data_IF_986520404419
#
_entry.id   IF_986520404419
#
_cell.length_a   1.000
_cell.length_b   1.000
_cell.length_c   1.000
_cell.angle_alpha   90.00
_cell.angle_beta   90.00
_cell.angle_gamma   90.00
#
_symmetry.space_group_name_H-M   'P 1'
#
loop_
_entity.id
_entity.type
_entity.pdbx_description
1 polymer ?
2 polymer ?
3 non-polymer ?
4 non-polymer ?
5 non-polymer ?
6 non-polymer ?
7 water ?
#
# COMPACT_ATOMS: atom_id res chain seq x y z
N UNK A 33 -14.31 17.52 14.37
CA UNK A 33 -14.30 16.33 13.50
C UNK A 33 -13.46 15.18 14.03
N UNK A 34 -13.97 13.93 13.94
CA UNK A 34 -13.24 12.74 14.39
C UNK A 34 -12.00 12.47 13.53
N UNK A 35 -11.03 11.74 14.08
CA UNK A 35 -9.81 11.40 13.38
C UNK A 35 -10.08 10.55 12.12
N UNK A 36 -10.95 9.53 12.23
CA UNK A 36 -11.28 8.67 11.09
C UNK A 36 -12.01 9.47 9.95
N UNK A 37 -12.82 10.47 10.29
CA UNK A 37 -13.49 11.31 9.29
C UNK A 37 -12.47 12.15 8.50
N UNK A 38 -11.34 12.54 9.14
CA UNK A 38 -10.24 13.27 8.48
C UNK A 38 -9.47 12.33 7.55
N UNK A 39 -9.31 11.05 7.94
CA UNK A 39 -8.67 10.06 7.08
C UNK A 39 -9.55 9.79 5.87
N UNK A 40 -10.87 9.77 6.07
CA UNK A 40 -11.84 9.54 5.00
C UNK A 40 -11.81 10.63 3.91
N UNK A 41 -11.87 11.91 4.30
CA UNK A 41 -11.93 13.01 3.33
C UNK A 41 -10.71 13.09 2.43
N UNK A 42 -9.56 12.61 2.88
CA UNK A 42 -8.32 12.69 2.08
C UNK A 42 -8.08 11.44 1.21
N UNK A 43 -9.07 10.52 1.17
CA UNK A 43 -8.98 9.34 0.31
C UNK A 43 -8.82 9.74 -1.15
N UNK A 44 -7.75 9.27 -1.84
CA UNK A 44 -7.55 9.69 -3.23
C UNK A 44 -8.67 9.22 -4.17
N UNK A 45 -8.94 10.01 -5.22
CA UNK A 45 -9.93 9.66 -6.25
C UNK A 45 -9.38 8.45 -7.01
N UNK A 46 -10.28 7.57 -7.51
CA UNK A 46 -9.87 6.39 -8.26
C UNK A 46 -9.22 6.83 -9.60
N UNK A 47 -8.11 6.21 -9.96
CA UNK A 47 -7.42 6.56 -11.21
C UNK A 47 -7.67 5.49 -12.26
N UNK A 48 -7.69 5.91 -13.53
CA UNK A 48 -7.88 5.01 -14.68
C UNK A 48 -6.52 4.68 -15.25
N UNK A 49 -6.37 3.46 -15.76
CA UNK A 49 -5.09 3.01 -16.32
C UNK A 49 -4.87 3.54 -17.74
N UNK A 50 -5.96 3.84 -18.45
CA UNK A 50 -5.94 4.28 -19.85
C UNK A 50 -5.63 3.09 -20.74
N UNK A 51 -6.15 1.90 -20.35
CA UNK A 51 -5.96 0.64 -21.05
C UNK A 51 -6.97 0.46 -22.19
N UNK A 52 -6.47 0.31 -23.43
CA UNK A 52 -7.28 0.10 -24.63
C UNK A 52 -7.68 -1.38 -24.74
N UNK A 53 -8.93 -1.70 -24.40
CA UNK A 53 -9.47 -3.06 -24.44
C UNK A 53 -9.71 -3.63 -25.87
N UNK A 54 -9.56 -2.78 -26.93
CA UNK A 54 -9.75 -3.19 -28.34
C UNK A 54 -8.50 -3.87 -28.91
N UNK A 55 -7.35 -3.62 -28.26
CA UNK A 55 -6.04 -4.18 -28.60
C UNK A 55 -5.93 -5.47 -27.74
N UNK A 56 -5.34 -6.58 -28.25
CA UNK A 56 -5.24 -7.80 -27.41
C UNK A 56 -4.33 -7.64 -26.20
N UNK A 57 -4.57 -8.48 -25.18
CA UNK A 57 -3.80 -8.47 -23.94
C UNK A 57 -2.49 -9.20 -24.06
N UNK A 58 -1.54 -8.85 -23.18
CA UNK A 58 -0.29 -9.60 -23.03
C UNK A 58 0.17 -9.32 -21.62
N UNK A 59 0.97 -10.22 -21.04
CA UNK A 59 1.51 -10.02 -19.69
C UNK A 59 2.36 -8.74 -19.63
N UNK A 60 3.25 -8.55 -20.63
CA UNK A 60 4.17 -7.42 -20.74
C UNK A 60 3.41 -6.10 -20.82
N UNK A 61 2.38 -6.03 -21.66
CA UNK A 61 1.54 -4.86 -21.84
C UNK A 61 0.82 -4.49 -20.52
N UNK A 62 0.28 -5.48 -19.80
CA UNK A 62 -0.42 -5.26 -18.52
C UNK A 62 0.56 -4.78 -17.44
N UNK A 63 1.73 -5.43 -17.33
CA UNK A 63 2.76 -5.06 -16.34
C UNK A 63 3.25 -3.63 -16.56
N UNK A 64 3.52 -3.28 -17.84
CA UNK A 64 3.99 -1.95 -18.25
C UNK A 64 2.93 -0.88 -17.91
N UNK A 65 1.66 -1.10 -18.31
CA UNK A 65 0.54 -0.20 -18.02
C UNK A 65 0.40 0.01 -16.49
N UNK A 66 0.51 -1.09 -15.72
CA UNK A 66 0.39 -1.04 -14.25
C UNK A 66 1.51 -0.26 -13.59
N UNK A 67 2.75 -0.31 -14.13
CA UNK A 67 3.85 0.47 -13.55
C UNK A 67 3.57 1.96 -13.72
N UNK A 68 3.05 2.39 -14.90
CA UNK A 68 2.66 3.79 -15.17
C UNK A 68 1.51 4.22 -14.22
N UNK A 69 0.52 3.35 -14.04
CA UNK A 69 -0.58 3.59 -13.10
C UNK A 69 -0.05 3.72 -11.67
N UNK A 70 0.87 2.83 -11.29
CA UNK A 70 1.52 2.84 -9.99
C UNK A 70 2.24 4.15 -9.68
N UNK A 71 2.91 4.71 -10.67
CA UNK A 71 3.61 5.99 -10.53
C UNK A 71 2.65 7.12 -10.21
N UNK A 72 1.50 7.16 -10.92
CA UNK A 72 0.47 8.18 -10.68
C UNK A 72 -0.22 7.95 -9.34
N UNK A 73 -0.43 6.68 -8.95
CA UNK A 73 -1.01 6.39 -7.63
C UNK A 73 -0.04 6.79 -6.52
N UNK A 74 1.27 6.63 -6.75
CA UNK A 74 2.27 7.00 -5.75
C UNK A 74 2.41 8.50 -5.58
N UNK A 75 2.25 9.28 -6.67
CA UNK A 75 2.23 10.75 -6.58
C UNK A 75 1.00 11.16 -5.75
N UNK A 76 -0.15 10.53 -5.98
CA UNK A 76 -1.36 10.84 -5.20
C UNK A 76 -1.17 10.37 -3.73
N UNK A 77 -0.42 9.27 -3.50
CA UNK A 77 -0.14 8.77 -2.14
C UNK A 77 0.68 9.81 -1.33
N UNK A 78 1.61 10.56 -1.99
CA UNK A 78 2.42 11.58 -1.28
C UNK A 78 1.48 12.72 -0.77
N UNK A 79 0.58 13.18 -1.63
CA UNK A 79 -0.37 14.24 -1.30
C UNK A 79 -1.29 13.77 -0.16
N UNK A 80 -1.67 12.47 -0.19
CA UNK A 80 -2.50 11.82 0.83
C UNK A 80 -1.75 11.83 2.18
N UNK A 81 -0.50 11.30 2.20
CA UNK A 81 0.32 11.21 3.43
C UNK A 81 0.49 12.57 4.09
N UNK A 82 0.75 13.63 3.30
CA UNK A 82 0.93 15.00 3.77
C UNK A 82 -0.30 15.55 4.52
N UNK A 83 -1.50 15.04 4.20
CA UNK A 83 -2.74 15.47 4.84
C UNK A 83 -3.16 14.57 6.04
N UNK A 84 -2.41 13.48 6.31
CA UNK A 84 -2.66 12.62 7.48
C UNK A 84 -2.28 13.41 8.76
N UNK A 85 -3.20 13.62 9.73
CA UNK A 85 -2.83 14.37 10.95
C UNK A 85 -1.64 13.74 11.67
N UNK A 86 -0.62 14.56 11.93
CA UNK A 86 0.62 14.14 12.58
C UNK A 86 1.80 13.90 11.64
N UNK A 87 1.54 13.32 10.44
CA UNK A 87 2.60 12.99 9.47
C UNK A 87 3.58 14.14 9.17
N UNK A 88 3.05 15.33 8.91
CA UNK A 88 3.83 16.51 8.58
C UNK A 88 4.64 17.07 9.76
N UNK A 89 4.37 16.59 10.98
CA UNK A 89 5.13 17.02 12.14
C UNK A 89 6.41 16.21 12.30
N UNK A 90 6.54 15.09 11.56
CA UNK A 90 7.75 14.27 11.61
C UNK A 90 8.83 14.98 10.82
N UNK A 91 10.12 14.67 11.09
CA UNK A 91 11.22 15.24 10.31
C UNK A 91 11.01 14.87 8.83
N UNK A 92 11.30 15.79 7.93
CA UNK A 92 11.15 15.57 6.48
C UNK A 92 11.81 14.26 5.99
N UNK A 93 13.00 13.92 6.52
CA UNK A 93 13.71 12.67 6.19
C UNK A 93 12.86 11.45 6.56
N UNK A 94 12.14 11.50 7.71
CA UNK A 94 11.25 10.43 8.16
C UNK A 94 10.05 10.30 7.23
N UNK A 95 9.50 11.44 6.78
CA UNK A 95 8.36 11.45 5.84
C UNK A 95 8.75 10.68 4.56
N UNK A 96 9.92 10.99 4.02
CA UNK A 96 10.48 10.35 2.83
C UNK A 96 10.74 8.87 3.08
N UNK A 97 11.35 8.54 4.23
CA UNK A 97 11.67 7.16 4.67
C UNK A 97 10.41 6.30 4.70
N UNK A 98 9.37 6.78 5.38
CA UNK A 98 8.11 6.02 5.55
C UNK A 98 7.39 5.78 4.24
N UNK A 99 7.38 6.80 3.35
CA UNK A 99 6.76 6.62 2.04
C UNK A 99 7.54 5.62 1.17
N UNK A 100 8.86 5.64 1.26
CA UNK A 100 9.70 4.73 0.49
C UNK A 100 9.61 3.28 0.96
N UNK A 101 9.53 3.06 2.28
CA UNK A 101 9.41 1.70 2.85
C UNK A 101 8.06 1.11 2.56
N UNK A 102 6.98 1.90 2.71
CA UNK A 102 5.61 1.41 2.68
C UNK A 102 4.89 1.45 1.34
N UNK A 103 5.48 2.04 0.30
CA UNK A 103 4.80 2.27 -1.00
C UNK A 103 4.07 1.01 -1.53
N UNK A 104 4.75 -0.15 -1.60
CA UNK A 104 4.16 -1.38 -2.14
C UNK A 104 3.00 -1.88 -1.23
N UNK A 105 3.15 -1.75 0.12
CA UNK A 105 2.12 -2.12 1.10
C UNK A 105 0.85 -1.28 0.86
N UNK A 106 1.01 0.03 0.74
CA UNK A 106 -0.09 0.97 0.46
C UNK A 106 -0.82 0.61 -0.87
N UNK A 107 -0.06 0.36 -1.94
CA UNK A 107 -0.63 0.04 -3.26
C UNK A 107 -1.40 -1.26 -3.23
N UNK A 108 -0.79 -2.32 -2.66
CA UNK A 108 -1.44 -3.63 -2.61
C UNK A 108 -2.67 -3.63 -1.70
N UNK A 109 -2.62 -2.85 -0.61
CA UNK A 109 -3.76 -2.81 0.33
C UNK A 109 -4.95 -2.08 -0.30
N UNK A 110 -4.69 -0.91 -0.93
CA UNK A 110 -5.73 -0.14 -1.62
C UNK A 110 -6.31 -0.97 -2.77
N UNK A 111 -5.47 -1.73 -3.50
CA UNK A 111 -5.91 -2.63 -4.58
C UNK A 111 -6.81 -3.73 -4.02
N UNK A 112 -6.40 -4.28 -2.87
CA UNK A 112 -7.16 -5.31 -2.15
C UNK A 112 -8.55 -4.81 -1.84
N UNK A 113 -8.66 -3.57 -1.36
CA UNK A 113 -9.93 -2.90 -1.04
C UNK A 113 -10.81 -2.72 -2.28
N UNK A 114 -10.26 -2.12 -3.38
CA UNK A 114 -11.01 -1.90 -4.63
C UNK A 114 -11.53 -3.21 -5.19
N UNK A 115 -10.73 -4.29 -5.10
CA UNK A 115 -11.09 -5.63 -5.57
C UNK A 115 -12.22 -6.21 -4.73
N UNK A 116 -12.13 -6.03 -3.40
CA UNK A 116 -13.13 -6.49 -2.42
C UNK A 116 -14.48 -5.75 -2.63
N UNK A 117 -14.44 -4.44 -2.89
CA UNK A 117 -15.67 -3.66 -3.10
C UNK A 117 -16.33 -3.87 -4.44
N UNK A 118 -15.53 -4.07 -5.51
CA UNK A 118 -16.06 -4.29 -6.86
C UNK A 118 -16.88 -5.56 -6.99
N UNK A 119 -16.33 -6.71 -6.56
CA UNK A 119 -17.01 -7.99 -6.64
C UNK A 119 -16.63 -8.95 -5.50
N UNK A 120 -17.32 -10.10 -5.44
CA UNK A 120 -17.05 -11.17 -4.48
C UNK A 120 -16.25 -12.28 -5.18
N UNK A 121 -16.06 -12.13 -6.51
CA UNK A 121 -15.30 -13.05 -7.35
C UNK A 121 -13.79 -12.84 -7.16
N UNK A 122 -12.97 -13.78 -7.68
CA UNK A 122 -11.51 -13.72 -7.60
C UNK A 122 -10.94 -12.78 -8.68
N UNK A 123 -11.27 -11.47 -8.56
CA UNK A 123 -10.80 -10.43 -9.51
C UNK A 123 -9.90 -9.39 -8.85
N UNK A 124 -8.92 -8.86 -9.61
CA UNK A 124 -8.04 -7.78 -9.16
C UNK A 124 -8.46 -6.55 -9.94
N UNK A 125 -8.97 -5.55 -9.23
CA UNK A 125 -9.44 -4.34 -9.89
C UNK A 125 -8.46 -3.19 -9.72
N UNK A 126 -7.37 -3.25 -10.53
CA UNK A 126 -6.28 -2.26 -10.53
C UNK A 126 -6.82 -0.87 -10.83
N UNK A 127 -7.74 -0.80 -11.78
CA UNK A 127 -8.42 0.42 -12.20
C UNK A 127 -9.78 0.01 -12.80
N UNK A 128 -10.79 0.91 -12.87
CA UNK A 128 -12.09 0.50 -13.47
C UNK A 128 -11.97 0.00 -14.92
N UNK A 129 -10.97 0.50 -15.67
CA UNK A 129 -10.70 0.09 -17.06
C UNK A 129 -9.57 -1.00 -17.15
N UNK A 130 -9.15 -1.58 -16.02
CA UNK A 130 -8.12 -2.63 -16.01
C UNK A 130 -8.34 -3.61 -14.84
N UNK A 131 -9.25 -4.55 -15.08
CA UNK A 131 -9.59 -5.59 -14.12
C UNK A 131 -9.00 -6.91 -14.62
N UNK A 132 -8.30 -7.64 -13.73
CA UNK A 132 -7.71 -8.93 -14.08
C UNK A 132 -8.76 -10.00 -13.78
N UNK A 133 -9.46 -10.44 -14.84
CA UNK A 133 -10.49 -11.48 -14.81
C UNK A 133 -9.85 -12.87 -14.95
N UNK A 134 -10.69 -13.93 -14.98
CA UNK A 134 -10.24 -15.32 -15.13
C UNK A 134 -9.56 -15.56 -16.48
N UNK A 135 -10.02 -14.90 -17.56
CA UNK A 135 -9.42 -14.98 -18.89
C UNK A 135 -8.03 -14.32 -18.89
N UNK A 136 -7.88 -13.19 -18.16
CA UNK A 136 -6.62 -12.46 -18.03
C UNK A 136 -5.64 -13.22 -17.15
N UNK A 137 -6.17 -13.93 -16.14
CA UNK A 137 -5.39 -14.74 -15.20
C UNK A 137 -4.66 -15.92 -15.87
N UNK A 138 -5.14 -16.36 -17.04
CA UNK A 138 -4.57 -17.49 -17.80
C UNK A 138 -3.38 -17.06 -18.67
N UNK A 139 -3.09 -15.74 -18.77
CA UNK A 139 -1.95 -15.22 -19.54
C UNK A 139 -0.63 -15.71 -18.92
N UNK A 140 0.41 -16.02 -19.72
CA UNK A 140 1.66 -16.53 -19.12
C UNK A 140 2.20 -15.74 -17.93
N UNK A 141 2.32 -16.42 -16.79
CA UNK A 141 2.86 -15.92 -15.51
C UNK A 141 1.99 -14.84 -14.80
N UNK A 142 0.71 -14.74 -15.17
CA UNK A 142 -0.22 -13.78 -14.54
C UNK A 142 -0.56 -14.20 -13.12
N UNK A 143 -1.00 -15.48 -12.94
CA UNK A 143 -1.43 -16.03 -11.66
C UNK A 143 -0.39 -15.96 -10.52
N UNK A 144 0.85 -16.37 -10.77
CA UNK A 144 1.92 -16.37 -9.75
C UNK A 144 2.21 -14.97 -9.18
N UNK A 145 1.99 -13.94 -9.97
CA UNK A 145 2.19 -12.57 -9.51
C UNK A 145 0.91 -12.12 -8.75
N UNK A 146 -0.26 -12.42 -9.33
CA UNK A 146 -1.58 -12.03 -8.83
C UNK A 146 -2.05 -12.71 -7.54
N UNK A 147 -1.62 -13.96 -7.27
CA UNK A 147 -2.05 -14.71 -6.08
C UNK A 147 -1.80 -14.00 -4.75
N UNK A 148 -0.65 -13.32 -4.59
CA UNK A 148 -0.30 -12.57 -3.37
C UNK A 148 -1.25 -11.38 -3.17
N UNK A 149 -1.65 -10.73 -4.27
CA UNK A 149 -2.58 -9.59 -4.22
C UNK A 149 -4.01 -10.05 -4.00
N UNK A 150 -4.40 -11.21 -4.59
CA UNK A 150 -5.73 -11.81 -4.41
C UNK A 150 -5.92 -12.24 -2.96
N UNK A 151 -4.83 -12.62 -2.25
CA UNK A 151 -4.86 -12.97 -0.84
C UNK A 151 -5.37 -11.77 0.01
N UNK A 152 -4.92 -10.55 -0.30
CA UNK A 152 -5.32 -9.32 0.41
C UNK A 152 -6.84 -9.10 0.30
N UNK A 153 -7.38 -9.13 -0.92
CA UNK A 153 -8.81 -8.97 -1.15
C UNK A 153 -9.64 -10.09 -0.56
N UNK A 154 -9.15 -11.36 -0.67
CA UNK A 154 -9.90 -12.48 -0.09
C UNK A 154 -9.99 -12.35 1.43
N UNK A 155 -8.90 -11.89 2.08
CA UNK A 155 -8.86 -11.65 3.52
C UNK A 155 -9.79 -10.50 3.98
N UNK A 156 -9.85 -9.40 3.21
CA UNK A 156 -10.75 -8.28 3.55
C UNK A 156 -12.21 -8.74 3.48
N UNK A 157 -12.51 -9.63 2.49
CA UNK A 157 -13.83 -10.23 2.27
C UNK A 157 -14.16 -11.21 3.41
N UNK A 158 -13.22 -12.11 3.73
CA UNK A 158 -13.40 -13.10 4.80
C UNK A 158 -13.62 -12.43 6.17
N UNK A 159 -12.87 -11.35 6.45
CA UNK A 159 -12.99 -10.66 7.73
C UNK A 159 -14.09 -9.59 7.73
N UNK A 160 -14.72 -9.35 6.56
CA UNK A 160 -15.78 -8.34 6.37
C UNK A 160 -15.32 -6.98 6.92
N UNK A 161 -14.13 -6.55 6.48
CA UNK A 161 -13.49 -5.31 6.91
C UNK A 161 -14.34 -4.10 6.48
N UNK A 162 -14.59 -3.19 7.43
CA UNK A 162 -15.39 -2.00 7.18
C UNK A 162 -14.54 -0.88 6.60
N UNK A 163 -15.19 0.12 6.03
CA UNK A 163 -14.52 1.31 5.48
C UNK A 163 -13.71 2.03 6.57
N UNK A 164 -14.27 2.20 7.79
CA UNK A 164 -13.52 2.85 8.88
C UNK A 164 -12.29 2.05 9.34
N UNK A 165 -12.42 0.71 9.46
CA UNK A 165 -11.28 -0.18 9.81
C UNK A 165 -10.20 -0.08 8.75
N UNK A 166 -10.60 -0.10 7.47
CA UNK A 166 -9.74 0.00 6.28
C UNK A 166 -8.89 1.28 6.29
N UNK A 167 -9.54 2.42 6.54
CA UNK A 167 -8.89 3.72 6.59
C UNK A 167 -7.82 3.76 7.67
N UNK A 168 -8.11 3.21 8.87
CA UNK A 168 -7.15 3.14 9.98
C UNK A 168 -6.00 2.19 9.64
N UNK A 169 -6.32 1.03 9.07
CA UNK A 169 -5.36 0.01 8.67
C UNK A 169 -4.39 0.53 7.60
N UNK A 170 -4.90 1.30 6.61
CA UNK A 170 -4.05 1.82 5.54
C UNK A 170 -3.04 2.87 6.07
N UNK A 171 -3.47 3.76 6.98
CA UNK A 171 -2.57 4.71 7.64
C UNK A 171 -1.51 3.92 8.45
N UNK A 172 -1.92 2.84 9.15
CA UNK A 172 -0.97 2.01 9.90
C UNK A 172 0.08 1.34 8.99
N UNK A 173 -0.30 1.01 7.74
CA UNK A 173 0.67 0.45 6.79
C UNK A 173 1.74 1.47 6.41
N UNK A 174 1.39 2.77 6.37
CA UNK A 174 2.38 3.83 6.11
C UNK A 174 3.42 3.84 7.28
N UNK A 175 2.96 3.44 8.47
CA UNK A 175 3.75 3.42 9.71
C UNK A 175 4.19 2.01 10.11
N UNK A 176 4.25 1.07 9.16
CA UNK A 176 4.58 -0.35 9.42
C UNK A 176 6.07 -0.73 9.36
N UNK A 177 6.97 0.14 8.85
CA UNK A 177 8.42 -0.13 8.79
C UNK A 177 9.21 1.11 9.08
N UNK A 178 10.34 0.95 9.76
CA UNK A 178 11.23 2.05 10.12
C UNK A 178 12.69 1.62 9.83
N UNK A 179 13.68 2.55 9.78
CA UNK A 179 15.07 2.10 9.62
C UNK A 179 15.55 1.31 10.83
N UNK A 180 16.56 0.45 10.61
CA UNK A 180 17.22 -0.40 11.61
C UNK A 180 17.54 0.39 12.90
N UNK A 181 18.07 1.62 12.75
CA UNK A 181 18.45 2.52 13.84
C UNK A 181 17.39 3.57 14.15
N UNK A 182 16.17 3.37 13.63
CA UNK A 182 15.02 4.23 13.89
C UNK A 182 14.96 5.54 13.15
N UNK A 183 13.91 6.30 13.41
CA UNK A 183 13.64 7.59 12.79
C UNK A 183 14.28 8.75 13.55
N UNK A 184 14.34 9.94 12.92
CA UNK A 184 14.85 11.14 13.58
C UNK A 184 13.81 11.60 14.62
N UNK A 185 12.51 11.47 14.30
CA UNK A 185 11.41 11.83 15.19
C UNK A 185 10.76 10.53 15.71
N UNK A 186 11.57 9.62 16.29
CA UNK A 186 11.12 8.31 16.76
C UNK A 186 10.02 8.39 17.82
N UNK A 187 10.22 9.23 18.84
CA UNK A 187 9.29 9.42 19.94
C UNK A 187 7.92 9.88 19.42
N UNK A 188 7.92 10.92 18.55
CA UNK A 188 6.70 11.47 17.94
C UNK A 188 6.03 10.41 17.05
N UNK A 189 6.82 9.63 16.29
CA UNK A 189 6.33 8.54 15.44
C UNK A 189 5.57 7.51 16.27
N UNK A 190 6.18 7.03 17.39
CA UNK A 190 5.56 6.05 18.30
C UNK A 190 4.23 6.54 18.86
N UNK A 191 4.15 7.85 19.17
CA UNK A 191 2.93 8.51 19.65
C UNK A 191 1.86 8.54 18.54
N UNK A 192 2.25 8.91 17.30
CA UNK A 192 1.33 8.96 16.15
C UNK A 192 0.82 7.56 15.83
N UNK A 193 1.72 6.56 15.83
CA UNK A 193 1.37 5.17 15.52
C UNK A 193 0.39 4.62 16.57
N UNK A 194 0.66 4.83 17.87
CA UNK A 194 -0.24 4.41 18.96
C UNK A 194 -1.63 5.05 18.78
N UNK A 195 -1.67 6.35 18.41
CA UNK A 195 -2.92 7.09 18.14
C UNK A 195 -3.75 6.37 17.04
N UNK A 196 -3.09 5.94 15.91
CA UNK A 196 -3.82 5.25 14.84
C UNK A 196 -4.20 3.80 15.20
N UNK A 197 -3.45 3.17 16.12
CA UNK A 197 -3.77 1.84 16.66
C UNK A 197 -5.09 1.99 17.47
N UNK A 198 -5.17 3.01 18.35
CA UNK A 198 -6.35 3.32 19.16
C UNK A 198 -7.53 3.65 18.25
N UNK A 199 -7.25 4.33 17.13
CA UNK A 199 -8.22 4.69 16.11
C UNK A 199 -8.80 3.44 15.42
N UNK A 200 -7.94 2.42 15.14
CA UNK A 200 -8.40 1.13 14.60
C UNK A 200 -9.32 0.43 15.65
N UNK A 201 -8.93 0.53 16.92
CA UNK A 201 -9.69 -0.01 18.04
C UNK A 201 -11.08 0.60 18.09
N UNK A 202 -11.16 1.94 17.96
CA UNK A 202 -12.44 2.68 17.94
C UNK A 202 -13.34 2.24 16.77
N UNK A 203 -12.76 1.96 15.58
CA UNK A 203 -13.51 1.50 14.40
C UNK A 203 -14.12 0.10 14.66
N UNK A 204 -13.35 -0.81 15.26
CA UNK A 204 -13.76 -2.18 15.62
C UNK A 204 -14.95 -2.17 16.61
N UNK A 205 -14.89 -1.30 17.63
CA UNK A 205 -15.91 -1.15 18.69
C UNK A 205 -17.29 -0.73 18.13
N UNK A 206 -17.31 0.00 17.00
CA UNK A 206 -18.54 0.44 16.31
C UNK A 206 -19.39 -0.74 15.77
N UNK A 207 -18.83 -1.96 15.81
CA UNK A 207 -19.54 -3.14 15.30
C UNK A 207 -19.84 -4.28 16.34
N UNK A 208 -20.57 -4.05 17.46
CA UNK A 208 -21.17 -2.82 17.98
C UNK A 208 -20.96 -2.56 19.52
N UNK A 209 -20.32 -3.46 20.31
CA UNK A 209 -19.75 -4.77 20.04
C UNK A 209 -19.33 -5.48 21.31
N UNK A 210 -19.32 -6.83 21.31
CA UNK A 210 -18.95 -7.65 22.47
C UNK A 210 -17.47 -7.53 22.82
N UNK A 211 -17.13 -7.33 24.12
CA UNK A 211 -15.77 -7.16 24.64
C UNK A 211 -14.78 -8.24 24.19
N UNK A 212 -15.20 -9.53 24.26
CA UNK A 212 -14.39 -10.68 23.83
C UNK A 212 -14.21 -10.67 22.32
N UNK A 213 -15.31 -10.40 21.58
CA UNK A 213 -15.35 -10.36 20.12
C UNK A 213 -14.50 -9.19 19.58
N UNK A 214 -14.35 -8.11 20.40
CA UNK A 214 -13.54 -6.93 20.08
C UNK A 214 -12.06 -7.29 20.06
N UNK A 215 -11.57 -7.99 21.11
CA UNK A 215 -10.18 -8.43 21.18
C UNK A 215 -9.86 -9.44 20.09
N UNK A 216 -10.83 -10.33 19.76
CA UNK A 216 -10.74 -11.32 18.70
C UNK A 216 -10.58 -10.61 17.35
N UNK A 217 -11.41 -9.57 17.10
CA UNK A 217 -11.37 -8.79 15.87
C UNK A 217 -10.07 -7.97 15.78
N UNK A 218 -9.63 -7.35 16.90
CA UNK A 218 -8.39 -6.58 16.95
C UNK A 218 -7.22 -7.49 16.56
N UNK A 219 -7.19 -8.72 17.15
CA UNK A 219 -6.20 -9.76 16.88
C UNK A 219 -6.17 -10.10 15.39
N UNK A 220 -7.35 -10.31 14.78
CA UNK A 220 -7.50 -10.69 13.37
C UNK A 220 -7.01 -9.62 12.41
N UNK A 221 -7.45 -8.36 12.60
CA UNK A 221 -7.07 -7.25 11.72
C UNK A 221 -5.59 -6.93 11.78
N UNK A 222 -4.98 -6.99 12.99
CA UNK A 222 -3.54 -6.77 13.21
C UNK A 222 -2.74 -7.92 12.60
N UNK A 223 -3.31 -9.15 12.56
CA UNK A 223 -2.69 -10.32 11.94
C UNK A 223 -2.63 -10.09 10.43
N UNK A 224 -3.72 -9.54 9.84
CA UNK A 224 -3.75 -9.20 8.41
C UNK A 224 -2.70 -8.11 8.15
N UNK A 225 -2.60 -7.09 9.05
CA UNK A 225 -1.60 -6.02 8.93
C UNK A 225 -0.19 -6.60 8.91
N UNK A 226 0.11 -7.53 9.84
CA UNK A 226 1.41 -8.21 9.91
C UNK A 226 1.72 -8.95 8.61
N UNK A 227 0.72 -9.69 8.07
CA UNK A 227 0.89 -10.50 6.84
C UNK A 227 1.17 -9.65 5.59
N UNK A 228 0.90 -8.33 5.64
CA UNK A 228 1.21 -7.42 4.53
C UNK A 228 2.72 -7.38 4.27
N UNK A 229 3.57 -7.56 5.31
CA UNK A 229 5.04 -7.63 5.12
C UNK A 229 5.39 -8.78 4.17
N UNK A 230 4.75 -9.96 4.36
CA UNK A 230 4.97 -11.16 3.54
C UNK A 230 4.45 -10.97 2.12
N UNK A 231 3.25 -10.38 1.96
CA UNK A 231 2.68 -10.06 0.64
C UNK A 231 3.67 -9.15 -0.12
N UNK A 232 4.12 -8.08 0.54
CA UNK A 232 5.04 -7.08 -0.01
C UNK A 232 6.38 -7.70 -0.40
N UNK A 233 6.92 -8.57 0.46
CA UNK A 233 8.20 -9.26 0.18
C UNK A 233 8.10 -9.98 -1.20
N UNK A 234 6.97 -10.67 -1.44
CA UNK A 234 6.70 -11.42 -2.66
C UNK A 234 6.53 -10.50 -3.87
N UNK A 235 5.82 -9.39 -3.68
CA UNK A 235 5.61 -8.39 -4.74
C UNK A 235 6.90 -7.66 -5.12
N UNK A 236 7.74 -7.32 -4.12
CA UNK A 236 9.03 -6.65 -4.36
C UNK A 236 10.01 -7.56 -5.06
N UNK A 237 9.94 -8.88 -4.83
CA UNK A 237 10.80 -9.81 -5.55
C UNK A 237 10.57 -9.68 -7.07
N UNK A 238 9.30 -9.65 -7.53
CA UNK A 238 8.95 -9.45 -8.94
C UNK A 238 9.30 -8.04 -9.39
N UNK A 239 8.95 -7.05 -8.57
CA UNK A 239 9.20 -5.64 -8.84
C UNK A 239 10.71 -5.37 -9.06
N UNK A 240 11.53 -5.81 -8.12
CA UNK A 240 12.99 -5.61 -8.18
C UNK A 240 13.60 -6.33 -9.36
N UNK A 241 13.15 -7.55 -9.66
CA UNK A 241 13.64 -8.34 -10.78
C UNK A 241 13.33 -7.66 -12.10
N UNK A 242 12.07 -7.22 -12.29
CA UNK A 242 11.66 -6.57 -13.55
C UNK A 242 12.27 -5.18 -13.70
N UNK A 243 12.62 -4.52 -12.57
CA UNK A 243 13.26 -3.21 -12.65
C UNK A 243 14.72 -3.36 -13.02
N UNK A 244 15.44 -4.32 -12.41
CA UNK A 244 16.88 -4.52 -12.60
C UNK A 244 17.25 -5.21 -13.91
N UNK A 245 16.43 -6.16 -14.36
CA UNK A 245 16.78 -6.85 -15.61
C UNK A 245 16.29 -6.02 -16.78
N UNK A 246 17.20 -5.16 -17.29
CA UNK A 246 16.93 -4.25 -18.41
C UNK A 246 16.60 -4.98 -19.73
N UNK A 247 17.00 -6.26 -19.88
CA UNK A 247 16.70 -7.07 -21.08
C UNK A 247 15.21 -7.47 -21.12
N UNK A 248 14.47 -7.24 -20.02
CA UNK A 248 13.03 -7.53 -19.99
C UNK A 248 12.23 -6.38 -20.63
N UNK A 249 12.86 -5.19 -20.79
CA UNK A 249 12.22 -3.98 -21.35
C UNK A 249 10.95 -3.58 -20.60
N UNK A 250 10.93 -3.77 -19.26
CA UNK A 250 9.81 -3.38 -18.41
C UNK A 250 10.13 -2.00 -17.81
N UNK A 251 9.40 -1.00 -18.29
CA UNK A 251 9.60 0.40 -17.89
C UNK A 251 8.86 0.72 -16.59
N UNK A 252 9.49 1.56 -15.79
CA UNK A 252 8.91 2.09 -14.58
C UNK A 252 8.97 3.62 -14.71
N UNK A 253 7.89 4.35 -14.35
CA UNK A 253 7.98 5.82 -14.39
C UNK A 253 8.93 6.32 -13.30
N UNK A 254 9.42 7.56 -13.45
CA UNK A 254 10.35 8.25 -12.54
C UNK A 254 9.99 8.07 -11.06
N UNK A 255 8.70 8.23 -10.68
CA UNK A 255 8.28 8.11 -9.28
C UNK A 255 8.63 6.71 -8.71
N UNK A 256 8.32 5.67 -9.47
CA UNK A 256 8.62 4.31 -9.01
C UNK A 256 10.10 3.98 -9.15
N UNK A 257 10.74 4.36 -10.28
CA UNK A 257 12.19 4.08 -10.47
C UNK A 257 13.04 4.67 -9.32
N UNK A 258 12.71 5.91 -8.88
CA UNK A 258 13.43 6.59 -7.81
C UNK A 258 13.25 5.85 -6.47
N UNK A 259 12.01 5.42 -6.14
CA UNK A 259 11.74 4.68 -4.91
C UNK A 259 12.47 3.35 -4.91
N UNK A 260 12.38 2.59 -6.03
CA UNK A 260 13.02 1.28 -6.15
C UNK A 260 14.54 1.40 -5.99
N UNK A 261 15.16 2.38 -6.67
CA UNK A 261 16.61 2.67 -6.61
C UNK A 261 17.03 2.97 -5.16
N UNK A 262 16.20 3.72 -4.42
CA UNK A 262 16.45 4.03 -3.00
C UNK A 262 16.32 2.77 -2.12
N UNK A 263 15.29 1.94 -2.38
CA UNK A 263 14.96 0.79 -1.55
C UNK A 263 15.83 -0.43 -1.71
N UNK A 264 16.27 -0.75 -2.95
CA UNK A 264 17.12 -1.94 -3.18
C UNK A 264 18.38 -1.92 -2.23
N UNK A 265 19.21 -0.84 -2.11
CA UNK A 265 20.33 -0.90 -1.16
C UNK A 265 19.93 -1.04 0.31
N UNK A 266 18.77 -0.51 0.71
CA UNK A 266 18.28 -0.61 2.09
C UNK A 266 17.98 -2.06 2.48
N UNK A 267 17.37 -2.84 1.56
CA UNK A 267 17.15 -4.27 1.76
C UNK A 267 18.49 -5.04 1.80
N UNK A 268 19.44 -4.71 0.89
CA UNK A 268 20.71 -5.43 0.87
C UNK A 268 21.61 -5.16 2.12
N UNK A 269 21.41 -4.04 2.82
CA UNK A 269 22.20 -3.67 3.99
C UNK A 269 21.46 -3.98 5.29
N UNK A 270 20.31 -4.65 5.18
CA UNK A 270 19.46 -5.01 6.31
C UNK A 270 18.88 -3.78 7.01
N UNK A 271 18.84 -2.65 6.31
CA UNK A 271 18.35 -1.39 6.86
C UNK A 271 16.84 -1.31 6.77
N UNK A 272 16.15 -2.12 7.57
CA UNK A 272 14.69 -2.17 7.67
C UNK A 272 14.30 -2.91 8.94
N UNK A 273 13.34 -2.35 9.66
CA UNK A 273 12.75 -2.95 10.85
C UNK A 273 11.26 -3.00 10.55
N UNK A 274 10.74 -4.21 10.31
CA UNK A 274 9.34 -4.45 10.01
C UNK A 274 8.60 -4.56 11.33
N UNK A 275 7.76 -3.57 11.64
CA UNK A 275 7.01 -3.58 12.90
C UNK A 275 5.90 -4.62 12.84
N UNK A 276 5.76 -5.38 13.93
CA UNK A 276 4.76 -6.45 14.06
C UNK A 276 3.90 -6.24 15.28
N UNK A 277 2.61 -6.60 15.17
CA UNK A 277 1.68 -6.56 16.30
C UNK A 277 1.80 -7.88 17.09
N UNK A 278 2.11 -8.99 16.38
CA UNK A 278 2.24 -10.32 16.98
C UNK A 278 3.65 -10.86 16.77
N UNK A 279 4.26 -11.37 17.84
CA UNK A 279 5.64 -11.89 17.78
C UNK A 279 5.63 -13.39 17.52
N UNK B 2 20.17 10.12 -4.52
CA UNK B 2 19.21 11.22 -4.32
C UNK B 2 17.76 10.79 -4.64
N UNK B 3 16.79 11.42 -3.95
CA UNK B 3 15.36 11.16 -4.13
C UNK B 3 14.66 12.48 -4.46
N UNK B 4 15.11 13.09 -5.56
CA UNK B 4 14.70 14.39 -6.07
C UNK B 4 13.18 14.58 -6.16
N UNK B 5 12.47 13.65 -6.85
CA UNK B 5 11.02 13.77 -7.05
C UNK B 5 10.23 13.68 -5.75
N UNK B 6 10.55 12.68 -4.92
CA UNK B 6 9.84 12.52 -3.65
C UNK B 6 10.00 13.75 -2.75
N UNK B 7 11.24 14.25 -2.59
CA UNK B 7 11.51 15.43 -1.78
C UNK B 7 10.73 16.65 -2.32
N UNK B 8 10.68 16.82 -3.67
CA UNK B 8 9.93 17.92 -4.31
C UNK B 8 8.44 17.83 -3.97
N UNK B 9 7.82 16.64 -4.11
CA UNK B 9 6.40 16.46 -3.80
C UNK B 9 6.07 16.72 -2.33
N UNK B 10 6.99 16.37 -1.42
CA UNK B 10 6.82 16.63 0.01
C UNK B 10 7.03 18.11 0.35
N UNK B 11 7.97 18.80 -0.31
CA UNK B 11 8.28 20.20 -0.05
C UNK B 11 7.40 21.20 -0.76
N UNK B 12 6.86 20.87 -1.95
CA UNK B 12 6.00 21.82 -2.68
C UNK B 12 4.68 22.07 -1.92
N UNK B 13 3.97 23.14 -2.25
CA UNK B 13 2.69 23.39 -1.63
C UNK B 13 1.63 22.54 -2.35
N UNK B 14 0.99 21.62 -1.58
CA UNK B 14 -0.04 20.61 -1.90
C UNK B 14 0.57 19.18 -2.02
X LIG C 1 10.95 -11.35 -21.59
X LIG C 1 9.58 -10.94 -20.97
X LIG C 1 10.45 -11.73 -18.64
X LIG C 1 10.16 -12.51 -17.36
X LIG C 1 8.82 -12.10 -16.71
X LIG C 1 7.72 -12.32 -17.76
X LIG C 1 6.41 -12.14 -17.00
X LIG C 1 6.74 -12.79 -15.66
X LIG C 1 8.26 -13.06 -15.62
X LIG C 1 8.93 -10.65 -16.18
X LIG C 1 9.72 -9.44 -20.70
X LIG C 1 10.95 -12.70 -22.31
X LIG C 1 9.91 -12.68 -23.42
X LIG C 1 8.52 -12.46 -22.82
X LIG C 1 8.44 -11.15 -22.01
X LIG C 1 7.01 -11.00 -21.45
X LIG C 1 6.78 -11.68 -20.08
X LIG C 1 7.90 -11.46 -19.04
X LIG C 1 9.31 -11.78 -19.68
X LIG C 1 8.88 -13.06 -14.20
X LIG C 1 10.36 -13.48 -14.16
X LIG C 1 8.04 -13.88 -13.20
X LIG C 1 8.25 -15.40 -13.19
X LIG C 1 8.76 -15.83 -11.82
X LIG C 1 7.98 -17.89 -10.73
X LIG C 1 7.89 -18.16 -9.24
X LIG C 1 8.69 -19.43 -8.86
X LIG C 1 9.07 -21.40 -7.59
X LIG C 1 8.23 -19.50 -6.45
X LIG C 1 6.82 -20.76 -7.95
X LIG C 1 7.87 -16.47 -11.05
X LIG C 1 8.18 -20.24 -7.73
X LIG C 1 9.90 -15.58 -11.47
X LIG C 1 9.97 -13.89 -24.22
X LIG C 1 6.51 -13.07 -20.30
X LIG C 1 10.26 -13.92 -17.63
X LIG D 1 -3.11 5.66 -0.01
X LIG D 1 -4.46 5.91 -0.34
X LIG D 1 -2.36 5.44 -1.31
X LIG D 1 -2.96 4.36 -1.99
X LIG E 1 -16.07 -11.47 11.14
X LIG E 1 -15.75 -12.62 10.35
X LIG E 1 -17.22 -10.68 10.56
X LIG E 1 -17.91 -11.47 9.58
X LIG E 1 -18.18 -10.32 11.68
X LIG E 1 -17.89 -9.03 12.21
X LIG F 1 -0.51 -8.20 -12.90
X LIG F 1 1.00 -7.95 -12.90
X LIG F 1 1.46 -7.89 -11.44
X LIG F 1 4.26 -6.76 -9.57
X LIG F 1 3.68 -5.95 -8.36
X LIG F 1 2.93 -4.80 -9.08
X LIG F 1 2.37 -3.60 -8.30
X LIG F 1 1.39 -4.10 -7.20
X LIG F 1 0.68 -2.94 -6.46
X LIG F 1 0.08 -1.96 -7.50
X LIG F 1 -1.01 -0.17 -9.48
X LIG F 1 0.27 -0.52 -9.56
X LIG F 1 0.98 -1.42 -8.59
X LIG F 1 3.16 -3.52 -11.21
X LIG F 1 5.67 -5.79 -11.57
X LIG F 1 5.67 -5.33 -13.01
X LIG F 1 5.21 -3.65 -9.68
X LIG F 1 2.97 -7.66 -11.31
X LIG F 1 3.30 -7.77 -9.91
X LIG F 1 -1.21 -1.64 -7.41
X LIG F 1 -1.84 -0.72 -8.39
X LIG F 1 -3.03 -0.43 -8.32
X LIG F 1 1.60 -2.67 -9.30
X LIG F 1 2.45 -2.30 -10.57
X LIG F 1 3.94 -4.40 -10.22
X LIG F 1 4.34 -5.80 -10.80
X LIG F 1 3.31 -6.29 -11.67
X LIG F 1 6.71 -6.12 -11.06
X LIG F 1 6.99 -5.01 -13.43
X LIG F 1 3.42 -1.27 -10.34
X LIG F 1 2.03 -0.49 -7.91
#
# INVERSE_FOLDING_TARGET
>A
GSIQQATTGVSQETSENPGDKTIVPATLPQLTPTLVSLLEVIEPEVLYAGYDSSVPDSTWRIMTTLNMLGGRQMIAAVKWAKAIPGFRNLHLDDQMTLLQYSWMSLMAFALGWRSYRQSSANLLCFAPDLIINEQRMTLPDMYDQCKHMLYVSSELHRLQVSYEEYLCMKTLLLLSSVPKDGLKSQELFDEIRMTYIKELGKAIVKREGNSSQNWQRFYQLTKLLDSMHEVVENLLNYCFQTFLDKTMSIEFPEMLAEIITNQIPKYSNGNIKKLLFHQK
>B
KENALLRYLLDKDD
>C hetero
1 CPS C1 C2 C3 C4 C5 C6 C7 C8 C9 C10 C11 C12 C13 C14 C15 C16 C17 C18 C19 C20 C21 C22 C23 C24 C25 C26 C27 C28 C29 C30 N1 N2 O1 O2 O3 O4
>D hetero
1 EDO C1 O1 C2 O2
>E hetero
1 GOL C1 O1 C2 O2 C3 O3
>F hetero
1 8W5 C1 C2 C3 C7 C9 C10 C12 C14 C15 C16 C20 C21 C22 C27 C31 C33 C35 C4 O6 C17 C18 O19 C23 C25 C28 C29 O30 O32 O34 O36 C37
#
